data_IF_150579067135
#
_entry.id   IF_150579067135
#
_cell.length_a   1.000
_cell.length_b   1.000
_cell.length_c   1.000
_cell.angle_alpha   90.00
_cell.angle_beta   90.00
_cell.angle_gamma   90.00
#
_symmetry.space_group_name_H-M   'P 1'
#
loop_
_entity.id
_entity.type
_entity.pdbx_description
1 polymer ?
#
# COMPACT_ATOMS: atom_id res chain seq x y z
N UNK A 1 -23.91 76.03 40.91
CA UNK A 1 -24.26 75.92 39.25
C UNK A 1 -22.72 75.63 39.05
N UNK A 2 -22.34 74.07 39.40
CA UNK A 2 -21.03 73.54 38.78
C UNK A 2 -21.46 72.47 37.72
N UNK A 3 -20.97 72.39 36.80
CA UNK A 3 -21.13 71.18 35.54
C UNK A 3 -19.86 70.09 35.53
N UNK A 4 -20.36 69.31 36.24
CA UNK A 4 -19.17 68.03 35.94
C UNK A 4 -19.13 67.60 34.66
N UNK A 5 -18.01 67.64 33.70
CA UNK A 5 -17.62 66.88 32.83
C UNK A 5 -17.46 65.68 33.22
N UNK A 6 -18.00 64.60 32.70
CA UNK A 6 -17.58 63.46 32.98
C UNK A 6 -16.28 62.88 31.65
N UNK A 7 -15.61 62.73 31.10
CA UNK A 7 -14.72 61.97 30.28
C UNK A 7 -14.67 60.52 30.41
N UNK A 8 -15.19 60.09 29.23
CA UNK A 8 -15.78 58.73 29.03
C UNK A 8 -14.61 58.47 28.21
N UNK A 9 -13.27 57.47 28.97
CA UNK A 9 -11.96 57.00 28.37
C UNK A 9 -12.45 55.88 27.64
N UNK A 10 -12.45 55.73 26.41
CA UNK A 10 -12.47 54.67 25.47
C UNK A 10 -11.42 53.71 25.72
N UNK A 11 -11.38 52.43 26.28
CA UNK A 11 -9.83 51.63 26.05
C UNK A 11 -10.94 50.52 25.40
N UNK A 12 -10.14 51.13 23.89
CA UNK A 12 -10.03 49.99 23.19
C UNK A 12 -8.87 48.98 23.04
N UNK A 13 -8.94 47.58 23.52
CA UNK A 13 -8.49 46.57 23.79
C UNK A 13 -8.60 45.72 22.02
N UNK A 14 -6.67 46.46 21.43
CA UNK A 14 -6.39 45.84 20.30
C UNK A 14 -6.14 44.47 20.81
N UNK A 15 -6.87 43.51 20.58
CA UNK A 15 -6.46 42.05 20.74
C UNK A 15 -5.62 42.10 19.49
N UNK A 16 -4.38 41.76 19.45
CA UNK A 16 -3.32 41.83 18.69
C UNK A 16 -3.02 40.03 18.55
N UNK A 17 -3.66 39.63 17.97
CA UNK A 17 -3.53 38.13 17.66
C UNK A 17 -1.75 38.21 17.32
N UNK A 18 -0.71 38.26 18.12
CA UNK A 18 0.50 38.14 18.29
C UNK A 18 0.48 36.28 17.40
N UNK A 19 0.77 36.89 16.02
CA UNK A 19 1.43 35.28 15.18
C UNK A 19 2.69 35.16 15.95
N UNK A 20 2.99 34.08 17.01
CA UNK A 20 4.55 33.90 17.71
C UNK A 20 5.11 33.40 16.40
N UNK A 21 5.94 33.85 15.48
CA UNK A 21 7.07 32.96 14.87
C UNK A 21 7.33 31.85 15.52
N UNK A 22 6.76 31.01 15.07
CA UNK A 22 7.66 29.61 15.51
C UNK A 22 9.18 29.51 15.71
N UNK A 23 9.47 29.27 16.56
CA UNK A 23 11.25 28.89 16.41
C UNK A 23 11.63 28.16 15.53
N UNK A 24 13.32 28.51 14.98
CA UNK A 24 13.38 27.36 13.90
C UNK A 24 13.66 25.91 14.83
N UNK A 25 13.54 24.85 14.45
CA UNK A 25 14.08 23.63 15.36
C UNK A 25 14.82 22.36 13.82
N UNK A 26 15.18 21.44 14.35
CA UNK A 26 15.68 19.86 13.46
C UNK A 26 14.23 19.23 14.04
N UNK A 27 13.64 18.81 12.60
CA UNK A 27 12.53 17.97 12.84
C UNK A 27 12.74 16.67 11.81
N UNK A 28 12.88 15.46 12.41
CA UNK A 28 13.90 14.32 11.71
C UNK A 28 12.27 13.28 11.14
N UNK A 29 12.23 12.65 10.22
CA UNK A 29 11.97 11.41 9.20
C UNK A 29 12.73 10.29 9.46
N UNK A 30 11.90 9.58 9.80
CA UNK A 30 12.24 7.76 9.16
C UNK A 30 11.60 7.72 8.10
N UNK A 31 11.83 7.29 7.12
CA UNK A 31 11.11 6.63 6.01
C UNK A 31 11.97 4.65 5.36
N UNK A 32 10.95 3.87 5.05
CA UNK A 32 11.77 3.08 4.88
C UNK A 32 11.93 2.98 3.25
N UNK A 33 11.50 3.47 1.94
CA UNK A 33 11.65 3.70 1.19
C UNK A 33 12.52 4.82 0.46
N UNK A 34 13.35 4.25 -0.52
CA UNK A 34 14.04 5.43 -1.10
C UNK A 34 13.30 6.33 -2.26
N UNK A 35 12.48 5.93 -2.32
CA UNK A 35 11.39 6.78 -3.73
C UNK A 35 10.75 7.59 -2.76
N UNK A 36 10.27 7.51 -1.42
CA UNK A 36 9.21 8.32 -0.38
C UNK A 36 10.32 9.02 0.31
N UNK A 37 11.82 8.69 0.67
CA UNK A 37 12.84 9.87 0.90
C UNK A 37 13.46 10.88 -0.43
N UNK A 38 13.33 9.99 -1.46
CA UNK A 38 13.63 11.11 -2.52
C UNK A 38 12.50 12.52 -2.09
N UNK A 39 11.32 11.71 -2.49
CA UNK A 39 9.93 13.32 -2.57
C UNK A 39 10.30 13.77 -1.69
N UNK A 40 10.89 13.81 -0.15
CA UNK A 40 10.27 14.70 0.87
C UNK A 40 12.43 15.52 0.71
N UNK A 41 12.92 14.94 0.18
CA UNK A 41 14.39 15.65 -0.34
C UNK A 41 13.72 16.90 -1.30
N UNK A 42 13.12 16.50 -2.10
CA UNK A 42 12.93 17.47 -3.31
C UNK A 42 11.55 18.60 -2.94
N UNK A 43 11.12 17.85 -1.95
CA UNK A 43 10.40 19.83 -1.09
C UNK A 43 10.81 20.04 0.18
N UNK A 44 11.92 19.59 0.28
CA UNK A 44 12.64 19.98 1.91
C UNK A 44 12.58 21.49 1.55
N UNK A 45 13.11 21.98 0.37
CA UNK A 45 13.54 23.55 0.71
C UNK A 45 12.19 24.35 0.59
N UNK A 46 11.03 24.02 0.56
CA UNK A 46 9.96 24.49 0.44
C UNK A 46 8.88 24.09 1.70
N UNK A 47 9.47 22.80 2.66
CA UNK A 47 8.58 22.77 3.98
C UNK A 47 10.21 23.07 5.19
N UNK A 48 10.53 23.40 4.99
CA UNK A 48 11.64 23.98 5.58
C UNK A 48 11.61 25.63 5.82
N UNK A 49 11.09 26.56 4.84
CA UNK A 49 10.78 27.36 4.49
C UNK A 49 9.23 27.73 5.62
N UNK A 50 8.72 27.11 4.70
CA UNK A 50 6.91 27.24 4.58
C UNK A 50 7.19 26.84 7.08
N UNK A 51 7.65 26.03 7.45
CA UNK A 51 7.31 25.53 8.44
C UNK A 51 8.79 26.45 9.59
N UNK A 52 9.28 26.71 9.10
CA UNK A 52 10.35 27.09 9.84
C UNK A 52 11.81 26.20 10.58
N UNK A 53 11.49 25.43 9.66
CA UNK A 53 12.47 24.02 10.56
C UNK A 53 13.51 24.01 9.82
N UNK A 54 14.48 22.43 9.73
CA UNK A 54 15.81 22.15 9.09
C UNK A 54 15.44 20.65 9.23
N UNK A 55 14.48 19.91 8.18
CA UNK A 55 14.43 19.19 7.79
C UNK A 55 15.37 17.64 7.88
N UNK A 56 15.56 16.87 8.57
CA UNK A 56 16.44 15.33 8.78
C UNK A 56 15.80 14.10 7.86
N UNK A 57 15.91 13.42 7.21
CA UNK A 57 15.79 12.60 6.94
C UNK A 57 16.61 11.07 6.66
N UNK A 58 15.63 10.22 7.10
CA UNK A 58 16.60 9.28 7.49
C UNK A 58 15.94 8.13 6.61
N UNK A 59 16.62 7.20 5.73
CA UNK A 59 16.29 6.05 5.16
C UNK A 59 17.01 4.72 6.38
N UNK A 60 15.26 4.34 7.03
CA UNK A 60 15.45 3.05 8.03
C UNK A 60 15.05 2.08 6.67
N UNK A 61 16.35 0.64 6.99
CA UNK A 61 15.85 -0.59 6.36
C UNK A 61 14.67 -1.25 7.04
N UNK A 62 13.91 -1.40 5.69
CA UNK A 62 12.48 -2.08 6.45
C UNK A 62 12.41 -3.20 7.18
N UNK A 63 13.35 -4.12 7.23
CA UNK A 63 13.24 -5.39 8.05
C UNK A 63 13.85 -4.95 9.84
N UNK A 64 14.49 -3.75 10.08
CA UNK A 64 15.22 -3.34 11.25
C UNK A 64 13.89 -2.30 11.56
N UNK A 65 12.89 -1.93 10.96
CA UNK A 65 12.30 -0.34 10.94
C UNK A 65 11.62 -0.65 12.50
N UNK A 66 10.76 -1.35 12.78
CA UNK A 66 10.26 -1.57 14.02
C UNK A 66 11.19 -2.15 15.39
N UNK A 67 12.68 -2.46 15.25
CA UNK A 67 13.09 -2.99 16.42
C UNK A 67 13.86 -1.45 16.49
N UNK A 68 14.20 -0.70 15.41
CA UNK A 68 14.98 0.55 15.67
C UNK A 68 14.15 1.47 16.40
N UNK A 69 12.78 1.55 16.08
CA UNK A 69 11.99 2.21 16.48
C UNK A 69 11.47 2.14 18.08
N UNK A 70 11.62 0.93 18.75
CA UNK A 70 11.22 0.16 19.71
C UNK A 70 12.48 0.35 20.88
N UNK A 71 13.24 0.07 19.74
CA UNK A 71 15.21 0.59 21.16
C UNK A 71 15.26 1.90 21.26
N UNK A 72 14.50 2.98 20.19
CA UNK A 72 14.61 4.65 21.13
C UNK A 72 13.97 4.96 22.09
N UNK A 73 12.66 4.41 21.26
CA UNK A 73 11.52 4.67 22.48
C UNK A 73 11.90 4.14 23.41
N UNK A 74 12.26 3.09 23.91
CA UNK A 74 12.60 2.70 25.20
C UNK A 74 13.97 3.46 25.72
N UNK A 75 14.98 3.70 24.94
CA UNK A 75 15.76 4.70 25.58
C UNK A 75 15.43 6.29 25.54
N UNK A 76 14.10 6.57 24.98
CA UNK A 76 13.97 7.83 25.21
C UNK A 76 14.85 8.83 24.38
N UNK A 77 16.09 8.54 23.58
CA UNK A 77 17.00 9.69 23.00
C UNK A 77 16.81 8.90 21.64
N UNK A 78 16.57 10.11 20.58
CA UNK A 78 16.91 9.82 18.99
C UNK A 78 15.41 9.23 18.82
N UNK A 79 14.35 9.53 19.19
CA UNK A 79 12.93 9.13 18.42
C UNK A 79 12.73 10.30 17.81
N UNK A 80 12.31 9.91 16.53
CA UNK A 80 12.17 10.78 15.11
C UNK A 80 11.08 11.73 15.98
N UNK A 81 10.67 13.06 14.96
CA UNK A 81 9.34 13.47 14.88
C UNK A 81 8.65 13.05 14.11
N UNK A 82 8.48 12.20 13.52
CA UNK A 82 7.86 11.79 12.29
C UNK A 82 8.23 10.56 11.82
N UNK A 83 7.75 9.34 11.24
CA UNK A 83 7.76 7.86 10.76
C UNK A 83 6.53 8.00 9.30
N UNK A 84 7.46 7.63 8.40
CA UNK A 84 6.75 6.99 7.72
C UNK A 84 7.01 5.13 7.64
N UNK A 85 5.84 4.46 7.66
CA UNK A 85 6.06 2.78 8.03
C UNK A 85 5.24 1.58 7.18
N UNK A 86 5.51 0.67 6.58
CA UNK A 86 4.52 -0.06 5.78
C UNK A 86 4.05 -0.56 6.95
N UNK A 87 2.53 -1.14 6.33
CA UNK A 87 1.59 -1.38 6.69
C UNK A 87 1.43 -2.82 7.74
N UNK A 88 2.53 -3.76 7.04
CA UNK A 88 3.14 -5.01 7.87
C UNK A 88 3.98 -4.95 9.06
N UNK A 89 4.16 -3.78 9.52
CA UNK A 89 4.47 -3.09 10.92
C UNK A 89 3.44 -2.54 11.39
N UNK A 90 1.90 -2.76 11.37
CA UNK A 90 1.41 -2.29 12.38
C UNK A 90 0.78 -2.73 13.49
N UNK A 91 2.00 -3.22 13.66
CA UNK A 91 2.09 -3.73 15.45
C UNK A 91 2.54 -2.84 15.82
N UNK A 92 3.04 -1.61 15.53
CA UNK A 92 3.22 -0.14 16.65
C UNK A 92 1.92 0.63 17.00
N UNK A 93 1.09 0.05 16.53
CA UNK A 93 -0.48 0.59 16.59
C UNK A 93 -1.08 -0.29 17.86
N UNK A 94 -1.63 -0.18 18.66
CA UNK A 94 -2.79 -0.52 19.94
C UNK A 94 -3.96 0.13 19.83
N UNK A 95 -5.05 -0.45 19.92
CA UNK A 95 -6.57 -0.20 20.02
C UNK A 95 -6.69 0.98 21.32
N UNK A 96 -5.54 0.57 22.36
CA UNK A 96 -5.48 1.45 23.73
C UNK A 96 -4.03 2.26 23.41
N UNK A 97 -4.47 3.54 23.63
CA UNK A 97 -3.28 4.56 23.05
C UNK A 97 -2.30 4.55 23.83
N UNK A 98 -2.41 4.29 25.21
CA UNK A 98 -1.00 4.15 26.26
C UNK A 98 -0.17 2.83 25.60
N UNK A 99 -0.29 2.24 25.00
CA UNK A 99 0.41 1.28 24.70
C UNK A 99 0.81 1.25 23.12
N UNK A 100 0.18 1.41 22.06
CA UNK A 100 0.67 2.30 20.97
C UNK A 100 2.59 2.92 21.06
N UNK A 101 2.81 2.69 19.94
CA UNK A 101 4.16 3.81 20.00
C UNK A 101 4.19 5.24 19.05
N UNK A 102 2.89 5.03 18.22
CA UNK A 102 2.31 6.50 18.01
C UNK A 102 1.21 6.96 18.87
N UNK A 103 1.32 8.15 18.57
CA UNK A 103 0.40 9.28 18.93
C UNK A 103 -0.68 8.98 18.23
N UNK A 104 -2.25 9.21 18.45
CA UNK A 104 -3.47 9.06 18.17
C UNK A 104 -3.75 10.60 17.34
N UNK A 105 -4.34 10.63 16.30
CA UNK A 105 -4.39 11.97 15.66
C UNK A 105 -5.77 12.41 15.18
N UNK A 106 -6.58 12.21 16.07
CA UNK A 106 -8.06 12.30 16.01
C UNK A 106 -8.19 13.56 16.03
N UNK A 107 -7.57 14.39 17.47
CA UNK A 107 -7.88 15.85 17.16
C UNK A 107 -7.31 16.46 16.01
N UNK A 108 -6.59 16.17 15.20
CA UNK A 108 -6.09 16.87 14.12
C UNK A 108 -7.14 16.67 12.67
N UNK A 109 -7.28 15.22 12.76
CA UNK A 109 -7.86 14.58 11.52
C UNK A 109 -9.57 14.87 11.16
N UNK A 110 -10.02 14.73 12.37
CA UNK A 110 -11.17 15.41 12.71
C UNK A 110 -11.80 16.97 12.00
N UNK A 111 -10.48 17.72 11.97
CA UNK A 111 -10.85 19.40 11.96
C UNK A 111 -9.98 19.49 10.52
N UNK A 112 -9.42 18.22 10.08
CA UNK A 112 -8.71 18.69 8.45
C UNK A 112 -9.77 18.55 7.70
N UNK A 113 -9.68 19.21 6.42
CA UNK A 113 -10.68 19.20 5.51
C UNK A 113 -10.01 18.28 4.44
N UNK A 114 -9.33 18.39 4.19
CA UNK A 114 -8.19 17.26 3.55
C UNK A 114 -8.27 15.65 3.68
N UNK A 115 -8.41 15.26 5.35
CA UNK A 115 -8.18 14.14 5.91
C UNK A 115 -9.39 13.07 5.37
N UNK A 116 -10.51 14.32 5.11
CA UNK A 116 -12.03 13.98 4.98
C UNK A 116 -12.23 13.92 3.80
N UNK A 117 -11.84 13.99 2.93
CA UNK A 117 -11.53 13.48 1.27
C UNK A 117 -10.94 12.20 0.81
N UNK A 118 -9.84 11.36 1.95
CA UNK A 118 -9.25 10.14 1.86
C UNK A 118 -10.14 9.07 1.71
N UNK A 119 -10.34 8.20 0.81
CA UNK A 119 -11.19 7.14 0.44
C UNK A 119 -11.38 6.45 1.80
N UNK A 120 -12.59 5.49 1.84
CA UNK A 120 -12.83 5.07 3.59
C UNK A 120 -11.81 3.70 3.52
N UNK A 121 -11.73 3.25 2.39
CA UNK A 121 -10.88 2.18 2.34
C UNK A 121 -9.59 1.98 2.89
N UNK A 122 -8.51 3.13 3.01
CA UNK A 122 -7.63 3.39 3.38
C UNK A 122 -7.33 4.19 4.46
N UNK A 123 -8.56 5.05 4.86
CA UNK A 123 -8.59 5.23 6.55
C UNK A 123 -8.96 3.98 7.21
N UNK A 124 -9.22 3.11 7.29
CA UNK A 124 -9.51 1.82 7.81
C UNK A 124 -8.17 1.18 8.38
N UNK A 125 -7.14 1.43 7.43
CA UNK A 125 -5.81 1.06 7.67
C UNK A 125 -4.93 1.58 8.43
N UNK A 126 -5.49 2.82 8.82
CA UNK A 126 -4.83 3.13 9.72
C UNK A 126 -5.48 3.91 11.46
N UNK A 127 -6.53 2.78 10.79
CA UNK A 127 -7.45 2.79 12.43
C UNK A 127 -7.45 1.50 13.15
N UNK A 128 -7.16 1.59 14.65
CA UNK A 128 -6.98 0.77 15.17
C UNK A 128 -7.98 1.13 16.66
N UNK A 129 -9.01 0.23 16.83
CA UNK A 129 -9.91 0.38 17.65
C UNK A 129 -11.12 1.69 17.59
N UNK A 130 -11.07 2.97 18.26
CA UNK A 130 -11.43 3.91 17.91
C UNK A 130 -10.75 5.61 17.50
N UNK A 131 -9.49 4.72 16.99
CA UNK A 131 -8.38 5.77 17.35
C UNK A 131 -7.66 5.64 15.18
N UNK A 132 -7.56 7.02 14.96
CA UNK A 132 -6.91 7.29 13.70
C UNK A 132 -5.56 7.62 14.19
N UNK A 133 -4.47 6.97 13.83
CA UNK A 133 -2.52 6.65 14.22
C UNK A 133 -2.17 7.40 12.83
N UNK A 134 -2.85 7.51 11.84
CA UNK A 134 -1.51 7.62 10.59
C UNK A 134 -2.53 8.38 9.49
N UNK A 135 -1.71 9.00 8.59
CA UNK A 135 -2.17 10.10 7.04
C UNK A 135 -1.65 9.08 5.79
N UNK A 136 -2.69 8.14 5.28
CA UNK A 136 -2.49 7.24 4.25
C UNK A 136 -1.57 8.29 2.85
N UNK A 137 -0.78 7.71 2.53
CA UNK A 137 -0.02 7.86 1.76
C UNK A 137 -0.15 8.37 -0.29
N UNK A 138 -0.97 6.79 -0.49
CA UNK A 138 -1.56 6.39 -1.23
C UNK A 138 -2.55 5.42 -1.10
N UNK A 139 -2.91 4.86 -2.39
CA UNK A 139 -4.46 4.25 -2.93
C UNK A 139 -4.05 2.76 -2.87
N UNK A 140 -3.35 2.57 -4.19
CA UNK A 140 -2.59 0.95 -4.44
C UNK A 140 -3.56 0.71 -5.07
N UNK A 141 -4.31 0.65 -6.50
CA UNK A 141 -5.36 0.00 -6.88
C UNK A 141 -4.44 -0.71 -7.80
N UNK A 142 -4.56 -2.21 -7.71
CA UNK A 142 -4.07 -3.60 -8.66
C UNK A 142 -4.47 -3.54 -9.81
N UNK A 143 -3.41 -3.83 -10.82
CA UNK A 143 -3.96 -4.01 -12.14
C UNK A 143 -2.94 -5.38 -12.61
N UNK A 144 -3.63 -5.64 -13.90
CA UNK A 144 -3.01 -6.19 -14.54
C UNK A 144 -1.74 -6.02 -15.77
N UNK A 145 -0.31 -6.61 -15.46
CA UNK A 145 0.69 -5.77 -16.70
C UNK A 145 0.90 -6.83 -17.35
N UNK A 146 0.80 -7.00 -18.63
CA UNK A 146 1.20 -8.25 -19.43
C UNK A 146 1.54 -8.11 -20.40
N UNK A 147 2.85 -8.55 -21.04
CA UNK A 147 3.05 -8.63 -22.41
C UNK A 147 2.61 -8.98 -23.53
N UNK A 148 1.70 -8.21 -24.31
CA UNK A 148 1.13 -8.19 -25.60
C UNK A 148 1.62 -9.12 -26.42
N UNK A 149 2.30 -8.88 -26.79
CA UNK A 149 3.35 -9.57 -28.10
C UNK A 149 3.91 -11.30 -27.45
N UNK A 150 4.07 -11.71 -26.13
CA UNK A 150 3.91 -12.70 -26.05
C UNK A 150 2.86 -13.34 -26.29
N UNK A 151 2.13 -12.74 -25.17
CA UNK A 151 0.86 -13.64 -25.25
C UNK A 151 -0.03 -13.35 -26.64
N UNK A 152 -0.24 -12.75 -27.56
CA UNK A 152 -0.70 -12.80 -29.04
C UNK A 152 -0.07 -13.86 -29.38
N UNK A 153 1.70 -13.88 -29.21
CA UNK A 153 2.63 -15.20 -30.41
C UNK A 153 1.81 -16.61 -29.54
N UNK A 154 1.54 -16.69 -28.76
CA UNK A 154 0.72 -17.86 -28.05
C UNK A 154 -0.59 -17.87 -28.41
N UNK A 155 -1.20 -17.57 -29.51
CA UNK A 155 -2.26 -17.01 -29.55
C UNK A 155 -3.59 -16.64 -28.68
N UNK A 156 -2.96 -16.05 -27.34
CA UNK A 156 -3.82 -15.66 -26.51
C UNK A 156 -4.34 -14.07 -26.82
N UNK A 157 -5.31 -13.35 -26.80
CA UNK A 157 -6.05 -12.08 -26.69
C UNK A 157 -5.95 -11.98 -25.28
N UNK A 158 -5.16 -11.61 -24.26
CA UNK A 158 -5.57 -11.33 -22.56
C UNK A 158 -7.11 -10.29 -21.98
N UNK A 159 -7.17 -9.50 -23.45
CA UNK A 159 -8.26 -8.69 -22.99
C UNK A 159 -9.92 -9.01 -23.33
N UNK A 160 -10.07 -10.30 -23.45
CA UNK A 160 -10.78 -11.11 -23.51
C UNK A 160 -11.28 -12.04 -22.51
N UNK A 161 -9.94 -12.09 -21.42
CA UNK A 161 -10.21 -13.24 -20.28
C UNK A 161 -10.64 -12.18 -19.17
N UNK A 162 -12.19 -12.57 -18.65
CA UNK A 162 -13.10 -12.40 -17.89
C UNK A 162 -12.65 -12.92 -16.53
N UNK A 163 -11.93 -14.01 -16.22
CA UNK A 163 -11.47 -14.98 -14.63
C UNK A 163 -10.68 -15.35 -14.93
N UNK A 164 -9.91 -15.85 -13.45
CA UNK A 164 -8.56 -16.19 -13.81
C UNK A 164 -8.79 -17.60 -13.75
N UNK A 165 -9.88 -18.10 -13.66
CA UNK A 165 -10.09 -19.60 -14.28
C UNK A 165 -9.47 -19.87 -16.06
N UNK A 166 -10.09 -18.99 -16.67
CA UNK A 166 -9.74 -18.49 -18.14
C UNK A 166 -8.43 -18.01 -18.47
N UNK A 167 -7.72 -17.26 -17.32
CA UNK A 167 -6.55 -16.65 -17.29
C UNK A 167 -5.23 -17.95 -17.10
N UNK A 168 -5.67 -18.64 -16.30
CA UNK A 168 -4.89 -20.04 -15.90
C UNK A 168 -4.90 -21.26 -17.07
N UNK A 169 -6.39 -21.27 -17.53
CA UNK A 169 -6.42 -22.28 -19.10
C UNK A 169 -5.79 -22.04 -20.06
N UNK A 170 -6.06 -20.36 -20.30
CA UNK A 170 -5.30 -20.14 -21.44
C UNK A 170 -3.86 -19.67 -20.97
N UNK A 171 -3.21 -19.50 -19.93
CA UNK A 171 -1.60 -19.43 -19.99
C UNK A 171 -1.03 -20.89 -19.90
N UNK A 172 -1.68 -21.93 -20.17
CA UNK A 172 -0.96 -23.13 -20.45
C UNK A 172 -0.62 -23.50 -22.28
N UNK A 173 -1.09 -22.18 -22.85
CA UNK A 173 -0.55 -22.37 -24.32
C UNK A 173 0.53 -21.34 -24.17
N UNK A 174 0.73 -20.79 -23.68
CA UNK A 174 2.05 -19.26 -23.05
C UNK A 174 3.22 -20.48 -22.62
N UNK A 175 2.87 -21.09 -21.65
CA UNK A 175 3.87 -21.91 -21.07
C UNK A 175 4.43 -23.24 -21.78
N UNK A 176 3.72 -23.34 -22.78
CA UNK A 176 3.58 -24.78 -24.03
C UNK A 176 5.50 -24.60 -24.42
N UNK A 177 5.79 -23.22 -24.65
CA UNK A 177 7.25 -23.17 -24.95
C UNK A 177 8.08 -23.54 -24.72
N UNK A 178 8.70 -24.84 -24.07
CA UNK A 178 10.14 -25.27 -23.87
C UNK A 178 11.15 -24.98 -24.26
N UNK A 179 12.30 -24.77 -23.61
CA UNK A 179 13.80 -25.51 -23.84
C UNK A 179 14.25 -26.02 -22.70
N UNK A 180 15.06 -27.01 -22.75
CA UNK A 180 15.38 -28.34 -21.73
C UNK A 180 14.33 -28.61 -21.29
N UNK A 181 13.42 -29.24 -21.87
CA UNK A 181 12.24 -29.37 -20.49
C UNK A 181 11.63 -28.62 -19.82
N UNK A 182 12.12 -27.35 -19.77
CA UNK A 182 11.55 -26.18 -18.45
C UNK A 182 10.46 -25.22 -19.87
N UNK A 183 9.45 -24.94 -19.02
CA UNK A 183 9.03 -23.51 -19.69
C UNK A 183 9.94 -22.34 -20.00
N UNK A 184 10.01 -21.57 -20.91
CA UNK A 184 10.49 -20.16 -21.37
C UNK A 184 9.71 -18.90 -21.26
N UNK A 185 8.15 -19.23 -21.14
CA UNK A 185 7.57 -18.22 -20.63
C UNK A 185 6.89 -18.62 -19.61
N UNK A 186 5.76 -17.47 -18.41
CA UNK A 186 5.90 -18.27 -17.26
C UNK A 186 4.38 -16.68 -17.13
N UNK A 187 3.13 -17.01 -17.24
CA UNK A 187 2.20 -16.00 -17.08
C UNK A 187 1.87 -15.03 -15.02
N UNK A 188 2.61 -15.53 -14.55
CA UNK A 188 2.40 -15.08 -13.18
C UNK A 188 3.91 -15.11 -12.42
N UNK A 189 4.40 -14.06 -11.50
CA UNK A 189 5.22 -14.55 -10.30
C UNK A 189 4.79 -15.57 -9.59
N UNK A 190 5.82 -16.31 -8.93
CA UNK A 190 5.13 -16.85 -7.58
C UNK A 190 5.94 -16.30 -6.55
N UNK A 191 5.21 -16.04 -5.28
CA UNK A 191 6.82 -15.60 -4.12
C UNK A 191 7.48 -16.87 -3.58
N UNK A 192 8.50 -16.42 -2.76
CA UNK A 192 9.13 -17.73 -1.99
C UNK A 192 8.05 -18.65 -1.19
N UNK A 193 8.11 -19.85 -1.79
CA UNK A 193 7.21 -20.81 -1.16
C UNK A 193 5.76 -21.00 -1.91
N UNK A 194 6.01 -20.16 -2.86
CA UNK A 194 4.42 -20.41 -3.36
C UNK A 194 3.46 -19.24 -2.98
N UNK A 195 3.57 -18.94 -1.82
CA UNK A 195 2.64 -17.87 -1.50
C UNK A 195 3.81 -16.47 -1.46
N UNK A 196 2.42 -15.81 -2.61
CA UNK A 196 3.07 -14.19 -3.20
C UNK A 196 1.90 -13.20 -3.05
N UNK A 197 2.42 -12.29 -3.01
CA UNK A 197 1.43 -11.44 -3.22
C UNK A 197 0.32 -11.39 -4.03
N UNK A 198 0.78 -12.16 -5.35
CA UNK A 198 -0.17 -12.53 -5.93
C UNK A 198 -1.47 -13.39 -5.49
N UNK A 199 -1.72 -14.12 -4.68
CA UNK A 199 -2.71 -14.81 -4.00
C UNK A 199 -3.34 -14.18 -3.44
N UNK A 200 -3.05 -13.10 -2.67
CA UNK A 200 -3.57 -12.32 -1.47
C UNK A 200 -4.42 -11.21 -2.62
N UNK A 201 -3.70 -10.95 -4.02
CA UNK A 201 -4.27 -10.45 -3.97
C UNK A 201 -5.66 -10.78 -5.10
N UNK A 202 -5.49 -11.58 -5.53
CA UNK A 202 -6.50 -12.13 -6.31
C UNK A 202 -7.77 -12.35 -5.25
N UNK A 203 -7.02 -12.97 -3.73
CA UNK A 203 -7.69 -13.89 -2.33
C UNK A 203 -8.81 -12.22 -2.14
N UNK A 204 -8.44 -11.49 -2.38
CA UNK A 204 -9.12 -10.11 -2.33
C UNK A 204 -10.48 -9.55 -3.05
N UNK A 205 -10.54 -10.56 -4.17
CA UNK A 205 -11.58 -10.74 -5.13
C UNK A 205 -12.53 -11.25 -4.56
N UNK A 206 -12.44 -12.06 -3.52
CA UNK A 206 -13.64 -13.31 -3.28
C UNK A 206 -14.35 -12.49 -2.37
N UNK A 207 -14.30 -11.22 -2.02
CA UNK A 207 -15.05 -10.97 -1.24
C UNK A 207 -15.31 -11.33 0.38
N UNK A 208 -13.90 -12.25 0.59
CA UNK A 208 -14.10 -13.06 2.15
C UNK A 208 -13.04 -12.05 2.93
N UNK A 209 -12.85 -12.38 4.20
CA UNK A 209 -11.45 -11.63 4.77
C UNK A 209 -11.13 -12.68 5.80
N UNK A 210 -9.54 -12.86 5.93
CA UNK A 210 -9.01 -13.40 6.92
C UNK A 210 -8.99 -13.59 8.29
N UNK A 211 -9.54 -12.55 8.79
CA UNK A 211 -10.31 -11.72 10.06
C UNK A 211 -11.60 -11.51 9.78
N UNK A 212 -12.70 -12.28 10.60
CA UNK A 212 -13.95 -11.38 10.73
C UNK A 212 -13.49 -10.00 11.31
N UNK A 213 -15.09 -9.23 11.32
CA UNK A 213 -15.60 -8.32 11.51
C UNK A 213 -15.18 -8.12 13.51
N UNK A 214 -15.16 -8.78 14.00
CA UNK A 214 -14.53 -8.80 15.41
C UNK A 214 -13.32 -9.49 15.61
N UNK A 215 -11.80 -9.37 14.19
CA UNK A 215 -10.63 -9.36 14.36
C UNK A 215 -10.59 -10.60 14.04
N UNK A 216 -11.45 -11.88 14.42
CA UNK A 216 -11.09 -13.22 14.27
C UNK A 216 -10.58 -14.23 13.33
N UNK A 217 -9.74 -14.98 13.49
CA UNK A 217 -8.96 -15.40 12.17
C UNK A 217 -10.28 -16.35 11.47
N UNK A 218 -10.51 -16.72 10.67
CA UNK A 218 -11.01 -17.05 9.74
C UNK A 218 -10.86 -18.13 8.32
N UNK A 219 -9.68 -19.29 8.55
CA UNK A 219 -9.05 -19.72 7.71
C UNK A 219 -9.62 -20.62 7.56
N UNK A 220 -10.42 -21.59 8.67
CA UNK A 220 -11.45 -23.11 8.27
C UNK A 220 -12.56 -21.95 8.02
N UNK A 221 -12.85 -21.33 6.74
CA UNK A 221 -14.10 -20.91 6.56
C UNK A 221 -14.30 -21.56 5.17
N UNK A 222 -15.58 -21.65 4.44
CA UNK A 222 -15.49 -22.63 3.17
C UNK A 222 -15.12 -21.85 2.24
N UNK A 223 -15.67 -20.63 2.33
CA UNK A 223 -14.77 -19.65 1.21
C UNK A 223 -13.46 -19.49 1.08
N UNK A 224 -12.43 -19.65 2.20
CA UNK A 224 -11.07 -19.58 1.87
C UNK A 224 -10.47 -20.81 1.83
N UNK A 225 -11.16 -22.02 2.21
CA UNK A 225 -10.78 -23.54 1.77
C UNK A 225 -11.18 -23.33 0.21
N UNK A 226 -12.54 -22.90 -0.56
CA UNK A 226 -12.48 -23.26 -1.85
C UNK A 226 -11.52 -22.07 -2.72
N UNK A 227 -11.11 -21.34 -2.11
CA UNK A 227 -9.70 -20.36 -2.31
C UNK A 227 -8.40 -21.20 -2.92
N UNK A 228 -8.16 -21.75 -1.88
CA UNK A 228 -7.07 -22.11 -1.44
C UNK A 228 -6.63 -23.81 -2.48
N UNK A 229 -8.13 -24.85 -2.50
CA UNK A 229 -7.89 -25.76 -3.44
C UNK A 229 -7.74 -25.17 -4.40
N UNK A 230 -8.25 -23.66 -5.06
CA UNK A 230 -8.53 -23.36 -6.47
C UNK A 230 -7.02 -22.68 -6.97
N UNK A 231 -6.69 -22.29 -5.67
CA UNK A 231 -5.33 -21.82 -6.07
C UNK A 231 -4.19 -22.62 -6.14
N UNK A 232 -4.48 -24.28 -5.50
CA UNK A 232 -3.44 -25.14 -5.72
C UNK A 232 -3.69 -26.04 -7.02
N UNK A 233 -4.78 -25.65 -7.63
CA UNK A 233 -5.15 -26.21 -9.07
C UNK A 233 -4.48 -25.16 -10.28
N UNK A 234 -4.80 -24.24 -9.79
CA UNK A 234 -3.85 -23.26 -10.68
C UNK A 234 -2.18 -23.12 -10.95
N UNK A 235 -1.66 -23.72 -9.92
CA UNK A 235 -0.76 -23.85 -9.66
C UNK A 235 0.11 -25.27 -10.61
N UNK A 236 -0.61 -26.45 -10.94
CA UNK A 236 -0.18 -27.01 -11.70
C UNK A 236 -0.59 -26.92 -13.06
N UNK A 237 -0.81 -25.58 -13.78
CA UNK A 237 -0.93 -25.33 -15.04
C UNK A 237 0.13 -25.16 -15.18
N UNK A 238 1.34 -24.71 -14.23
CA UNK A 238 2.95 -24.38 -14.55
C UNK A 238 3.16 -23.00 -15.21
N UNK A 239 1.92 -22.04 -15.21
CA UNK A 239 2.03 -20.61 -14.97
C UNK A 239 3.17 -20.00 -14.13
N UNK A 240 3.49 -20.14 -13.15
CA UNK A 240 3.82 -19.39 -12.24
C UNK A 240 5.93 -19.39 -12.23
N UNK A 241 6.46 -18.64 -12.07
CA UNK A 241 8.05 -18.63 -11.97
C UNK A 241 8.35 -17.97 -10.53
N UNK A 242 9.52 -18.57 -10.22
CA UNK A 242 9.72 -17.87 -8.86
C UNK A 242 10.81 -16.61 -9.22
N UNK A 243 10.63 -15.85 -8.05
CA UNK A 243 11.21 -14.41 -8.52
C UNK A 243 12.05 -13.96 -7.29
N UNK A 244 12.67 -13.10 -7.44
CA UNK A 244 12.92 -12.21 -6.27
C UNK A 244 13.45 -10.83 -6.62
N UNK A 245 13.37 -9.79 -5.45
CA UNK A 245 13.49 -8.23 -5.92
C UNK A 245 14.79 -7.74 -6.88
N UNK A 246 15.91 -8.61 -6.57
CA UNK A 246 17.48 -8.73 -7.91
C UNK A 246 16.54 -8.85 -9.43
N UNK A 247 15.78 -9.92 -9.50
CA UNK A 247 15.68 -10.48 -11.12
C UNK A 247 14.51 -10.36 -11.76
N UNK A 248 13.70 -9.22 -10.93
CA UNK A 248 11.95 -9.24 -11.23
C UNK A 248 12.16 -8.65 -12.63
N UNK A 249 12.75 -7.22 -12.91
CA UNK A 249 12.98 -6.75 -14.18
C UNK A 249 13.63 -7.34 -15.00
N UNK A 250 14.67 -8.14 -14.83
CA UNK A 250 15.19 -8.90 -15.63
C UNK A 250 14.56 -10.29 -16.35
N UNK A 251 13.57 -10.77 -15.53
CA UNK A 251 12.50 -11.96 -15.89
C UNK A 251 11.54 -10.83 -17.24
N UNK A 252 11.29 -9.65 -16.93
CA UNK A 252 10.34 -9.21 -17.60
C UNK A 252 11.10 -8.83 -18.97
N UNK A 253 12.20 -8.04 -18.76
CA UNK A 253 13.19 -7.60 -19.88
C UNK A 253 13.49 -9.02 -21.18
N UNK A 254 13.59 -10.04 -20.59
CA UNK A 254 13.95 -11.28 -20.98
C UNK A 254 12.75 -11.93 -21.97
N UNK A 255 11.57 -11.83 -21.06
CA UNK A 255 10.44 -12.31 -21.46
C UNK A 255 10.12 -14.33 -21.15
N UNK A 256 10.69 -14.20 -20.10
CA UNK A 256 10.39 -15.09 -19.11
C UNK A 256 9.00 -15.04 -18.17
N UNK A 257 9.11 -13.82 -17.45
CA UNK A 257 7.78 -13.16 -16.93
C UNK A 257 6.77 -12.52 -17.87
N UNK A 258 5.62 -13.10 -18.17
CA UNK A 258 4.72 -12.44 -19.04
C UNK A 258 3.88 -11.78 -18.47
N UNK A 259 3.44 -11.46 -17.36
CA UNK A 259 2.59 -10.95 -16.45
C UNK A 259 2.69 -10.64 -15.14
N UNK A 260 2.18 -9.78 -14.78
CA UNK A 260 2.22 -9.63 -12.71
C UNK A 260 1.09 -8.66 -12.43
N UNK A 261 0.41 -8.74 -11.64
CA UNK A 261 -0.58 -7.92 -10.86
C UNK A 261 0.47 -6.99 -9.98
N UNK A 262 -0.06 -6.06 -10.47
CA UNK A 262 0.87 -4.56 -9.99
C UNK A 262 -0.51 -4.01 -9.25
N UNK A 263 0.00 -3.69 -7.79
CA UNK A 263 -0.36 -2.03 -7.42
C UNK A 263 1.04 -0.88 -7.99
N UNK A 264 0.30 0.29 -8.18
CA UNK A 264 0.90 1.66 -8.47
C UNK A 264 2.07 1.78 -8.42
N UNK A 265 2.80 1.49 -7.17
CA UNK A 265 4.53 1.48 -6.62
C UNK A 265 5.33 0.31 -7.63
N UNK A 266 4.98 -0.53 -8.03
CA UNK A 266 5.56 -1.64 -8.41
C UNK A 266 5.26 -1.47 -10.28
N UNK A 267 4.96 -0.65 -10.92
CA UNK A 267 4.22 -0.21 -12.05
C UNK A 267 5.77 -0.16 -12.77
N UNK A 268 6.74 0.48 -11.92
CA UNK A 268 8.22 0.67 -12.61
C UNK A 268 9.18 0.07 -12.97
N UNK A 269 8.75 -1.63 -12.72
CA UNK A 269 9.15 -2.80 -12.77
C UNK A 269 9.41 -3.20 -14.41
N UNK A 270 8.54 -2.63 -15.29
CA UNK A 270 8.54 -2.55 -15.90
C UNK A 270 9.41 -1.86 -17.51
N UNK A 271 9.94 -0.73 -16.35
CA UNK A 271 10.23 0.35 -17.14
C UNK A 271 12.13 -0.08 -18.45
N UNK A 272 12.55 -1.01 -17.62
CA UNK A 272 13.70 -1.22 -18.69
C UNK A 272 13.65 -2.41 -19.42
N UNK A 273 12.17 -2.98 -19.56
CA UNK A 273 11.96 -4.30 -20.43
C UNK A 273 10.96 -3.16 -21.49
N UNK A 274 10.06 -1.95 -21.66
CA UNK A 274 9.40 -1.14 -21.88
C UNK A 274 10.44 -0.64 -23.23
N UNK A 275 11.49 0.23 -22.28
CA UNK A 275 12.75 1.02 -23.13
C UNK A 275 13.53 0.12 -23.81
N UNK A 276 13.78 -1.18 -23.74
CA UNK A 276 13.75 -1.97 -24.57
C UNK A 276 13.50 -2.55 -25.99
N UNK A 277 12.17 -2.07 -25.87
CA UNK A 277 11.03 -2.12 -27.26
C UNK A 277 11.28 -2.85 -28.19
N UNK A 278 11.67 -4.18 -27.45
CA UNK A 278 11.17 -5.88 -27.73
C UNK A 278 10.29 -6.26 -27.77
N UNK A 279 9.66 -5.78 -26.39
CA UNK A 279 8.07 -6.33 -26.31
C UNK A 279 6.66 -4.82 -26.01
N UNK A 280 5.88 -5.57 -26.86
CA UNK A 280 4.89 -4.00 -26.15
C UNK A 280 4.16 -4.41 -24.92
N UNK A 281 3.85 -3.91 -23.84
CA UNK A 281 3.32 -3.96 -22.69
C UNK A 281 2.05 -3.32 -22.82
N UNK A 282 0.85 -3.69 -21.91
CA UNK A 282 -0.30 -3.10 -21.63
C UNK A 282 -0.35 -3.59 -20.20
N UNK A 283 -1.73 -2.87 -19.80
CA UNK A 283 -1.90 -2.78 -18.46
C UNK A 283 -3.64 -3.01 -18.77
N UNK A 284 -4.47 -3.32 -17.35
CA UNK A 284 -6.06 -3.94 -17.82
C UNK A 284 -6.31 -4.17 -16.22
N UNK A 285 -7.64 -3.95 -16.05
CA UNK A 285 -8.20 -4.91 -14.60
C UNK A 285 -8.08 -5.84 -14.69
N UNK A 286 -7.71 -6.44 -13.18
CA UNK A 286 -7.22 -8.29 -13.20
C UNK A 286 -8.70 -8.57 -14.03
N UNK A 287 -8.38 -9.92 -14.09
CA UNK A 287 -9.57 -10.87 -14.17
C UNK A 287 -10.29 -11.21 -12.84
N UNK A 288 -11.69 -11.39 -12.87
CA UNK A 288 -12.40 -11.72 -11.49
C UNK A 288 -12.51 -13.00 -11.04
N UNK A 289 -12.44 -13.59 -9.57
CA UNK A 289 -12.34 -14.11 -9.40
C UNK A 289 -13.67 -15.14 -9.39
N UNK A 290 -14.98 -14.69 -9.56
CA UNK A 290 -16.00 -15.05 -10.28
C UNK A 290 -16.61 -14.12 -11.32
N UNK A 291 -17.20 -14.85 -12.35
CA UNK A 291 -17.43 -13.61 -13.33
C UNK A 291 -18.52 -12.51 -12.68
N UNK A 292 -18.63 -11.52 -13.04
CA UNK A 292 -19.04 -10.11 -12.10
C UNK A 292 -18.55 -9.97 -11.40
N UNK A 293 -17.70 -10.28 -10.45
CA UNK A 293 -16.92 -10.04 -8.92
C UNK A 293 -15.88 -8.71 -8.93
N UNK A 294 -14.99 -8.80 -8.27
CA UNK A 294 -14.46 -7.56 -8.23
C UNK A 294 -13.41 -7.49 -9.33
N UNK A 295 -12.48 -6.30 -9.97
CA UNK A 295 -11.61 -6.86 -10.75
C UNK A 295 -10.53 -5.60 -9.95
N UNK A 296 -10.01 -5.38 -9.17
CA UNK A 296 -8.60 -4.92 -8.74
C UNK A 296 -8.61 -5.41 -7.55
N UNK A 297 -7.37 -5.49 -6.43
CA UNK A 297 -7.41 -5.28 -5.07
C UNK A 297 -6.71 -4.12 -4.76
N UNK A 298 -6.23 -4.17 -3.72
CA UNK A 298 -5.27 -3.32 -2.96
C UNK A 298 -4.17 -4.06 -2.07
N UNK A 299 -2.92 -3.49 -2.37
CA UNK A 299 -1.36 -4.16 -1.68
C UNK A 299 -0.48 -3.33 -2.00
N UNK A 300 0.06 -3.12 -0.32
CA UNK A 300 1.11 -2.55 0.15
C UNK A 300 0.11 -1.10 0.69
N UNK A 301 1.24 -0.23 0.90
CA UNK A 301 0.91 1.14 1.25
C UNK A 301 1.95 1.65 2.41
N UNK A 302 2.28 2.94 2.62
CA UNK A 302 2.47 3.57 3.82
C UNK A 302 1.93 4.85 4.49
N UNK A 303 2.17 5.16 5.22
CA UNK A 303 1.39 6.05 6.55
C UNK A 303 2.02 6.84 7.02
N UNK A 304 2.22 8.49 7.16
CA UNK A 304 2.90 9.18 8.02
C UNK A 304 2.42 9.02 9.34
N UNK A 305 2.92 8.69 10.56
CA UNK A 305 2.48 9.04 12.49
C UNK A 305 3.47 9.75 12.94
N UNK A 306 3.06 10.23 13.76
CA UNK A 306 3.85 11.11 14.89
C UNK A 306 4.27 10.25 16.12
N UNK A 307 5.53 9.65 16.18
CA UNK A 307 5.74 8.59 17.73
C UNK A 307 5.71 9.76 18.90
N UNK A 308 5.22 8.40 20.05
CA UNK A 308 5.12 9.55 21.24
C UNK A 308 6.38 9.93 21.76
N UNK A 309 6.19 11.10 22.38
CA UNK A 309 7.06 12.08 22.87
C UNK A 309 7.66 13.46 21.69
N UNK A 310 7.12 12.91 20.52
CA UNK A 310 7.39 14.45 19.98
C UNK A 310 6.76 15.34 20.14
N UNK A 311 7.62 16.47 20.54
CA UNK A 311 7.27 17.82 20.71
C UNK A 311 6.42 18.52 19.54
N UNK A 312 5.68 19.69 20.18
CA UNK A 312 5.08 20.39 19.06
C UNK A 312 4.17 19.63 17.69
N UNK A 313 3.30 18.46 18.61
CA UNK A 313 2.92 17.00 17.74
C UNK A 313 2.14 18.08 16.74
N UNK A 314 1.20 19.61 16.71
CA UNK A 314 0.27 19.78 15.68
C UNK A 314 0.95 20.38 14.62
N UNK A 315 2.53 20.71 14.73
CA UNK A 315 3.35 21.29 13.73
C UNK A 315 3.96 20.52 12.70
N UNK A 316 3.93 19.47 13.44
CA UNK A 316 4.70 17.96 12.64
C UNK A 316 3.26 17.37 11.94
N UNK A 317 1.93 17.43 12.59
CA UNK A 317 0.93 16.86 11.85
C UNK A 317 0.62 18.03 10.64
N UNK A 318 0.82 19.55 10.75
CA UNK A 318 0.81 20.83 9.52
C UNK A 318 2.03 19.97 7.96
N UNK A 319 3.19 19.92 8.90
CA UNK A 319 4.27 19.55 8.09
C UNK A 319 3.82 17.99 7.30
N UNK A 320 3.22 16.64 7.95
CA UNK A 320 2.65 15.23 7.17
C UNK A 320 1.74 15.94 6.28
N UNK A 321 0.25 16.76 6.75
CA UNK A 321 -0.81 16.94 5.90
C UNK A 321 -0.18 17.92 4.44
N UNK A 322 0.93 18.70 4.95
CA UNK A 322 1.26 20.08 3.62
C UNK A 322 1.34 18.79 2.68
N UNK A 323 2.79 17.51 2.71
CA UNK A 323 3.53 16.68 2.04
C UNK A 323 2.37 15.78 1.60
N UNK A 324 1.22 15.46 2.23
CA UNK A 324 0.66 14.49 1.67
C UNK A 324 -0.47 14.86 0.65
N UNK A 325 -1.02 16.02 1.58
CA UNK A 325 -2.08 16.55 0.82
C UNK A 325 -2.34 17.64 0.01
N UNK A 326 -1.01 18.60 0.03
CA UNK A 326 -1.14 19.81 -1.01
C UNK A 326 -0.99 18.96 -2.44
N UNK A 327 -2.02 19.94 -3.03
CA UNK A 327 -2.36 19.86 -4.41
C UNK A 327 -0.70 19.90 -5.42
N UNK A 328 0.19 20.58 -4.65
CA UNK A 328 1.49 20.55 -5.59
C UNK A 328 2.14 19.45 -5.20
N UNK A 329 2.25 18.74 -4.01
CA UNK A 329 2.95 17.90 -3.57
C UNK A 329 2.70 16.63 -4.57
N UNK A 330 0.86 17.07 -4.50
CA UNK A 330 0.37 14.82 -5.23
C UNK A 330 0.70 15.12 -6.56
N UNK A 331 0.76 16.31 -7.11
CA UNK A 331 1.09 16.30 -8.62
C UNK A 331 2.03 15.78 -8.77
N UNK A 332 3.47 16.13 -8.22
CA UNK A 332 5.11 15.59 -7.88
C UNK A 332 5.14 14.73 -7.85
N UNK A 333 4.30 13.74 -7.00
CA UNK A 333 4.31 12.61 -6.98
C UNK A 333 3.82 11.72 -7.56
N UNK A 334 2.78 11.77 -8.02
CA UNK A 334 2.04 11.20 -9.16
C UNK A 334 3.00 11.14 -10.22
N UNK A 335 3.65 12.38 -10.63
CA UNK A 335 4.28 12.14 -12.08
C UNK A 335 6.23 11.31 -11.63
N UNK A 336 6.78 11.45 -10.43
CA UNK A 336 7.66 11.37 -10.08
C UNK A 336 7.42 9.54 -9.99
N UNK A 337 6.69 9.42 -9.39
CA UNK A 337 6.12 7.67 -8.56
C UNK A 337 5.28 6.88 -9.41
N UNK A 338 4.36 7.48 -9.94
CA UNK A 338 3.05 7.11 -10.42
C UNK A 338 2.25 6.65 -9.44
N UNK A 339 2.26 6.92 -8.24
CA UNK A 339 1.48 6.24 -6.90
C UNK A 339 0.14 7.34 -7.11
N UNK A 340 -1.13 6.50 -7.21
CA UNK A 340 -2.45 7.14 -7.01
C UNK A 340 -2.43 7.66 -5.59
N UNK A 341 -2.36 9.12 -4.84
CA UNK A 341 -3.09 9.74 -3.83
C UNK A 341 -4.60 9.24 -3.37
N UNK A 342 -4.55 9.28 -2.32
CA UNK A 342 -5.87 8.71 -0.98
C UNK A 342 -7.22 9.30 -1.28
N UNK A 343 -6.90 10.24 -2.21
CA UNK A 343 -8.17 11.01 -2.42
C UNK A 343 -9.49 10.99 -3.71
N UNK A 344 -9.97 10.64 -4.00
CA UNK A 344 -10.91 10.75 -5.21
C UNK A 344 -11.36 11.79 -5.82
N UNK A 345 -11.27 12.97 -4.99
CA UNK A 345 -11.07 14.42 -5.61
C UNK A 345 -10.50 15.24 -6.50
N UNK A 346 -9.16 14.60 -6.90
CA UNK A 346 -8.08 14.57 -7.62
C UNK A 346 -7.74 14.34 -8.81
N UNK A 347 -8.82 12.62 -9.20
CA UNK A 347 -8.29 11.85 -9.89
C UNK A 347 -8.87 11.94 -11.47
N UNK A 348 -9.44 13.07 -11.14
CA UNK A 348 -10.26 13.80 -12.46
C UNK A 348 -9.03 14.95 -13.00
N UNK A 349 -8.73 15.58 -12.32
CA UNK A 349 -7.16 16.11 -13.37
C UNK A 349 -6.15 15.63 -14.30
N UNK A 350 -6.33 16.55 -15.19
CA UNK A 350 -5.60 15.60 -16.47
C UNK A 350 -3.95 15.05 -16.15
N UNK A 351 -3.67 15.62 -15.36
CA UNK A 351 -2.03 14.96 -14.59
C UNK A 351 -2.12 13.35 -14.67
N UNK A 352 -3.31 12.77 -14.17
CA UNK A 352 -3.70 11.28 -14.22
C UNK A 352 -4.20 11.01 -15.57
N UNK A 353 -4.69 11.78 -16.17
CA UNK A 353 -4.82 11.12 -17.59
C UNK A 353 -4.15 11.49 -19.14
N UNK A 354 -2.99 11.45 -18.58
CA UNK A 354 -1.41 10.90 -19.11
C UNK A 354 -1.37 10.01 -20.10
N UNK A 355 -0.73 9.35 -21.42
CA UNK A 355 -0.73 8.55 -22.11
C UNK A 355 1.01 8.21 -21.61
N UNK A 356 0.78 6.98 -20.96
CA UNK A 356 2.12 5.89 -21.13
C UNK A 356 2.66 5.56 -22.04
N UNK A 357 3.88 5.80 -21.88
CA UNK A 357 4.23 5.12 -23.75
C UNK A 357 5.04 3.76 -23.24
N UNK A 358 5.14 3.10 -21.88
CA UNK A 358 5.42 1.96 -21.73
C UNK A 358 4.64 0.87 -22.12
N UNK A 359 2.85 1.48 -22.03
CA UNK A 359 2.09 0.76 -22.12
C UNK A 359 1.30 1.44 -23.79
N UNK A 360 1.78 1.47 -24.71
CA UNK A 360 1.32 1.95 -26.13
C UNK A 360 0.65 2.50 -25.79
N UNK A 361 0.37 4.24 -25.07
CA UNK A 361 -0.31 5.34 -25.03
C UNK A 361 -1.60 5.09 -23.81
N UNK A 362 -1.60 3.89 -23.50
CA UNK A 362 -2.64 3.48 -22.58
C UNK A 362 -3.03 4.82 -21.38
N UNK A 363 -3.85 5.69 -20.79
CA UNK A 363 -3.92 5.99 -19.52
C UNK A 363 -3.92 5.51 -18.36
N UNK A 364 -2.53 5.10 -18.02
CA UNK A 364 -2.47 4.11 -16.78
C UNK A 364 -3.26 4.69 -15.48
N UNK A 365 -2.68 6.26 -15.63
CA UNK A 365 -3.66 6.66 -13.74
C UNK A 365 -5.02 6.51 -14.33
N UNK A 366 -5.69 7.19 -15.51
CA UNK A 366 -7.69 7.34 -15.30
C UNK A 366 -7.54 5.31 -15.13
N UNK A 367 -7.17 4.56 -15.57
CA UNK A 367 -7.32 3.50 -15.23
C UNK A 367 -7.38 2.92 -13.71
N UNK A 368 -6.15 3.50 -13.03
CA UNK A 368 -5.87 2.75 -11.69
C UNK A 368 -6.68 3.84 -11.02
N UNK A 369 -7.27 4.94 -11.40
CA UNK A 369 -8.47 6.05 -10.53
C UNK A 369 -9.44 5.31 -10.76
N UNK A 370 -10.01 4.65 -11.67
CA UNK A 370 -10.84 4.50 -12.26
C UNK A 370 -11.12 3.04 -11.34
N UNK A 371 -10.12 2.19 -11.32
CA UNK A 371 -10.23 0.71 -9.97
C UNK A 371 -10.20 1.31 -8.75
N UNK A 372 -9.67 2.31 -8.48
CA UNK A 372 -9.30 2.71 -6.74
C UNK A 372 -10.58 2.96 -6.02
N UNK A 373 -11.87 3.19 -7.14
CA UNK A 373 -13.39 3.22 -6.74
C UNK A 373 -13.96 1.81 -6.29
N UNK A 374 -13.43 1.06 -6.74
CA UNK A 374 -13.64 -0.49 -6.90
C UNK A 374 -13.37 -1.55 -6.10
N UNK A 375 -12.00 -0.93 -5.26
CA UNK A 375 -11.57 -1.46 -4.47
C UNK A 375 -12.00 -2.64 -3.29
N UNK A 376 -12.00 -3.63 -3.00
CA UNK A 376 -12.67 -4.51 -2.26
C UNK A 376 -12.12 -4.25 -0.57
N UNK A 377 -12.99 -3.99 -0.07
CA UNK A 377 -12.66 -3.63 1.29
C UNK A 377 -11.59 -4.84 2.42
N UNK A 378 -10.70 -4.83 2.69
CA UNK A 378 -9.99 -5.92 3.60
C UNK A 378 -10.22 -5.31 4.85
N UNK A 379 -10.32 -6.38 5.68
CA UNK A 379 -10.19 -6.16 7.56
C UNK A 379 -9.00 -6.64 7.93
N UNK A 380 -8.09 -5.47 8.38
CA UNK A 380 -6.72 -5.83 9.06
C UNK A 380 -6.11 -5.68 10.11
N UNK A 381 -7.51 -5.60 11.06
CA UNK A 381 -7.17 -6.08 12.87
C UNK A 381 -5.86 -6.52 13.23
N UNK A 382 -5.93 -6.41 14.43
CA UNK A 382 -3.67 -6.35 14.60
C UNK A 382 -3.18 -7.69 14.63
N UNK A 383 -4.31 -8.59 14.25
CA UNK A 383 -3.17 -10.01 14.13
C UNK A 383 -3.12 -10.02 12.54
N UNK A 384 -3.67 -9.09 11.91
CA UNK A 384 -3.84 -9.42 10.42
C UNK A 384 -2.27 -9.90 9.69
N UNK A 385 -1.59 -9.43 9.78
CA UNK A 385 -0.17 -10.07 9.23
C UNK A 385 0.70 -11.00 10.01
N UNK A 386 0.53 -11.01 10.83
CA UNK A 386 0.74 -12.21 11.87
C UNK A 386 -0.51 -13.36 11.20
N UNK A 387 -1.26 -13.28 11.37
CA UNK A 387 -2.36 -14.53 10.57
C UNK A 387 -1.77 -14.59 9.69
N UNK A 388 -1.17 -14.22 8.68
CA UNK A 388 -1.04 -14.26 7.11
C UNK A 388 0.59 -14.89 7.00
N UNK A 389 1.58 -14.52 7.80
CA UNK A 389 3.16 -15.63 8.65
C UNK A 389 2.46 -16.75 8.95
N UNK A 390 1.46 -17.20 9.48
CA UNK A 390 0.98 -18.22 10.12
C UNK A 390 0.59 -19.14 9.07
N UNK A 391 -0.62 -18.90 8.12
CA UNK A 391 -0.84 -19.55 7.17
C UNK A 391 0.85 -19.83 5.96
N UNK A 392 1.21 -18.90 6.27
CA UNK A 392 2.42 -18.77 5.34
C UNK A 392 3.48 -20.15 5.15
N UNK A 393 3.07 -20.40 6.44
CA UNK A 393 4.38 -21.05 6.90
C UNK A 393 3.37 -22.86 6.68
N UNK A 394 2.20 -22.80 6.93
CA UNK A 394 1.23 -23.96 6.76
C UNK A 394 1.08 -24.32 5.36
N UNK A 395 1.05 -23.39 4.59
CA UNK A 395 1.11 -23.31 2.88
C UNK A 395 2.45 -24.09 2.07
N UNK A 396 3.26 -23.79 2.98
CA UNK A 396 4.61 -24.18 2.45
C UNK A 396 4.52 -26.07 2.60
N UNK A 397 4.29 -26.69 3.81
CA UNK A 397 3.74 -27.70 4.17
C UNK A 397 2.91 -28.33 3.12
N UNK A 398 1.86 -28.11 2.38
CA UNK A 398 0.73 -28.17 1.84
C UNK A 398 0.97 -28.14 0.52
N UNK A 399 1.86 -27.15 0.53
CA UNK A 399 2.37 -26.86 -1.31
C UNK A 399 2.85 -28.43 -1.47
N UNK A 400 4.08 -28.29 -0.90
CA UNK A 400 4.86 -29.75 -0.43
C UNK A 400 4.13 -31.33 -0.69
N UNK A 401 2.83 -31.34 -0.05
CA UNK A 401 2.22 -32.56 0.10
C UNK A 401 2.67 -33.37 1.13
N UNK A 402 3.19 -32.37 2.12
CA UNK A 402 3.72 -32.72 3.84
C UNK A 402 2.63 -33.05 4.47
N UNK A 403 1.35 -32.31 4.23
CA UNK A 403 0.00 -32.20 5.21
C UNK A 403 -1.01 -31.68 4.45
N UNK A 404 -2.41 -32.27 4.53
CA UNK A 404 -3.62 -32.07 3.81
C UNK A 404 -4.51 -30.60 3.93
N UNK A 405 -5.15 -30.10 3.25
CA UNK A 405 -5.42 -28.88 2.55
C UNK A 405 -6.30 -28.46 4.08
N UNK A 406 -7.18 -29.41 4.94
CA UNK A 406 -7.56 -29.07 5.67
C UNK A 406 -6.88 -28.93 7.13
N UNK A 407 -6.00 -29.88 7.45
CA UNK A 407 -4.58 -29.49 8.47
C UNK A 407 -3.97 -28.35 8.37
N UNK A 408 -3.75 -28.25 7.50
CA UNK A 408 -3.29 -26.98 7.12
C UNK A 408 -3.42 -25.36 7.30
N UNK A 409 -5.33 -25.71 6.63
CA UNK A 409 -6.18 -24.24 7.48
C UNK A 409 -6.57 -24.46 9.18
N UNK A 410 -6.52 -25.98 10.06
CA UNK A 410 -6.72 -25.94 10.95
C UNK A 410 -5.80 -25.50 11.36
N UNK A 411 -4.38 -25.86 11.20
CA UNK A 411 -3.18 -25.19 12.31
C UNK A 411 -2.70 -23.79 11.99
N UNK A 412 -3.16 -23.39 10.81
CA UNK A 412 -3.05 -21.68 10.70
C UNK A 412 -4.20 -21.18 11.67
N UNK A 413 -5.46 -21.37 11.84
CA UNK A 413 -6.62 -20.96 12.60
C UNK A 413 -5.72 -20.92 13.87
N UNK A 414 -5.40 -22.33 14.36
CA UNK A 414 -4.96 -22.52 15.74
C UNK A 414 -4.28 -21.71 16.33
N UNK A 415 -2.96 -21.23 15.48
CA UNK A 415 -1.44 -20.41 15.40
C UNK A 415 -1.96 -19.19 15.57
N UNK A 416 -3.46 -18.15 14.82
CA UNK A 416 -3.48 -17.38 14.43
C UNK A 416 -4.43 -17.03 15.98
N UNK A 417 -5.33 -17.69 16.72
CA UNK A 417 -6.23 -17.77 17.51
C UNK A 417 -5.26 -17.29 18.61
N UNK A 418 -4.20 -18.23 18.77
CA UNK A 418 -3.38 -18.24 20.00
C UNK A 418 -2.50 -16.59 20.33
N UNK A 419 -2.38 -15.90 19.09
CA UNK A 419 -2.13 -14.62 18.90
C UNK A 419 -3.26 -13.87 19.81
N UNK A 420 -4.44 -13.55 19.40
CA UNK A 420 -5.73 -12.65 20.14
C UNK A 420 -5.37 -12.91 21.94
N UNK A 421 -5.17 -13.91 22.06
CA UNK A 421 -5.27 -14.63 23.71
C UNK A 421 -3.58 -13.80 24.65
N UNK A 422 -2.76 -13.27 23.45
CA UNK A 422 -1.67 -12.12 24.28
C UNK A 422 -2.04 -11.10 24.44
#
# INVERSE_FOLDING_TARGET
MKRVLSALVLLTLVLGVACTKREKRTVTLWSFAENNCAEWKNRKADIDQKFNIDLQIELVAQNAFVQKLQAVMMDGKGVPDMIEWMIENNRILNADPEKSFVLPLDEFVNDSKAFKNVVPGRVAWVKYGEHTYGLPHDVHPVVLIYNDTLWKKAGVDVEKIETWDQFFEESKKLTAAKKGGKSVNYALPSGNGGLGDTMFMIWQQTGSNILTKDGKPSFTSPEFKEYVAKWLEWNKTGAFTMWDWGNFSALLKNGTLCSYTSPDWWVSQVDAAAKDGKFQFKARALPAYKAGGAVTASWGGSFLAIPKGTQDAERIYEIMEFMQYDASAIKVRFEETGMLPPFSSVWDDAIFKKEDPRFGGQKLGELQANLAKKMPSVNTGDIFWDALGDFGQQYTELASGKISLDDALKNAQEAAEKRIKK
#
